data_IF_273303754381
#
_entry.id   IF_273303754381
#
_cell.length_a   1.000
_cell.length_b   1.000
_cell.length_c   1.000
_cell.angle_alpha   90.00
_cell.angle_beta   90.00
_cell.angle_gamma   90.00
#
_symmetry.space_group_name_H-M   'P 1'
#
loop_
_entity.id
_entity.type
_entity.pdbx_description
1 polymer ?
#
# COMPACT_ATOMS: atom_id res chain seq x y z
N UNK A 1 0.25 -28.49 -15.67
CA UNK A 1 0.02 -27.41 -14.01
C UNK A 1 0.00 -25.98 -14.75
N UNK A 2 -1.10 -25.21 -14.56
CA UNK A 2 -1.20 -23.92 -14.60
C UNK A 2 -0.12 -23.44 -14.26
N UNK A 3 0.36 -22.15 -15.20
CA UNK A 3 1.61 -21.83 -14.98
C UNK A 3 1.12 -21.25 -13.56
N UNK A 4 2.43 -21.23 -12.22
CA UNK A 4 2.49 -20.82 -11.16
C UNK A 4 3.03 -19.46 -11.61
N UNK A 5 3.58 -18.82 -12.27
CA UNK A 5 4.15 -17.38 -12.53
C UNK A 5 3.57 -16.48 -12.72
N UNK A 6 1.96 -16.56 -13.16
CA UNK A 6 0.93 -15.98 -13.88
C UNK A 6 -0.41 -15.28 -12.86
N UNK A 7 -0.90 -14.26 -12.71
CA UNK A 7 -1.33 -13.60 -11.42
C UNK A 7 -2.77 -14.02 -11.80
N UNK A 8 -4.02 -14.18 -10.96
CA UNK A 8 -5.06 -15.31 -11.11
C UNK A 8 -5.91 -13.70 -9.98
N UNK A 9 -7.47 -14.45 -10.46
CA UNK A 9 -8.02 -13.50 -9.65
C UNK A 9 -8.36 -14.56 -7.81
N UNK A 10 -7.98 -13.92 -7.04
CA UNK A 10 -8.13 -14.60 -5.84
C UNK A 10 -9.44 -14.15 -4.89
N UNK A 11 -10.18 -13.23 -5.37
CA UNK A 11 -11.24 -12.61 -4.96
C UNK A 11 -12.00 -11.77 -5.47
N UNK A 12 -13.21 -11.65 -6.35
CA UNK A 12 -13.72 -10.95 -7.22
C UNK A 12 -14.85 -10.05 -6.48
N UNK A 13 -14.05 -9.33 -5.94
CA UNK A 13 -14.56 -8.42 -4.87
C UNK A 13 -15.16 -6.67 -5.69
N UNK A 14 -14.55 -6.67 -6.96
CA UNK A 14 -15.12 -5.23 -7.24
C UNK A 14 -14.69 -4.14 -6.89
N UNK A 15 -14.13 -3.88 -5.82
CA UNK A 15 -13.65 -2.54 -5.34
C UNK A 15 -13.62 -1.69 -5.94
N UNK A 16 -13.94 -0.23 -5.78
CA UNK A 16 -13.96 0.94 -6.14
C UNK A 16 -12.64 1.50 -5.90
N UNK A 17 -11.77 1.38 -5.20
CA UNK A 17 -10.31 1.54 -5.16
C UNK A 17 -9.84 0.79 -4.19
N UNK A 18 -9.37 -0.88 -4.46
CA UNK A 18 -8.71 -1.31 -3.21
C UNK A 18 -7.76 -0.71 -3.10
N UNK A 19 -6.62 -0.87 -1.85
CA UNK A 19 -5.96 -0.27 -1.57
C UNK A 19 -4.86 -1.26 -0.12
N UNK A 20 -3.59 -0.67 0.16
CA UNK A 20 -3.11 -1.31 1.06
C UNK A 20 -3.09 -2.91 1.48
N UNK A 21 -3.29 -3.49 0.86
CA UNK A 21 -2.94 -5.09 1.30
C UNK A 21 -1.75 -5.10 2.48
N UNK A 22 -2.61 -5.76 3.29
CA UNK A 22 -1.06 -6.31 4.85
C UNK A 22 -1.90 -7.65 4.69
N UNK A 23 -0.54 -8.32 5.35
CA UNK A 23 -0.99 -9.96 5.23
C UNK A 23 -0.55 -9.69 6.94
N UNK A 24 -1.54 -10.82 7.51
CA UNK A 24 -1.81 -11.06 9.25
C UNK A 24 -0.98 -12.33 8.95
N UNK A 25 0.17 -12.90 9.47
CA UNK A 25 1.13 -13.98 9.56
C UNK A 25 0.01 -15.03 10.70
N UNK A 26 -0.89 -14.38 11.72
CA UNK A 26 -1.62 -14.75 13.12
C UNK A 26 -2.70 -15.54 12.38
N UNK A 27 -3.42 -14.39 11.75
CA UNK A 27 -4.86 -14.48 11.31
C UNK A 27 -4.75 -15.59 9.87
N UNK A 28 -3.49 -15.96 9.47
CA UNK A 28 -3.44 -16.32 8.04
C UNK A 28 -4.93 -15.76 6.94
N UNK A 29 -4.90 -14.31 7.03
CA UNK A 29 -5.51 -13.24 5.89
C UNK A 29 -4.48 -12.38 5.57
N UNK A 30 -5.25 -11.52 4.35
CA UNK A 30 -4.94 -10.63 4.09
C UNK A 30 -6.06 -9.75 4.40
N UNK A 31 -5.33 -8.53 5.43
CA UNK A 31 -6.43 -7.04 5.07
C UNK A 31 -6.19 -6.27 4.38
N UNK A 32 -6.89 -5.48 3.75
CA UNK A 32 -6.91 -4.41 2.81
C UNK A 32 -7.71 -3.27 2.92
N UNK A 33 -7.97 -2.06 1.86
CA UNK A 33 -9.37 -1.48 2.02
C UNK A 33 -9.80 -1.17 0.78
N UNK A 34 -10.56 -0.89 0.94
CA UNK A 34 -11.54 -0.25 -0.28
C UNK A 34 -11.89 1.64 0.23
N UNK A 35 -10.93 2.52 -0.79
CA UNK A 35 -10.90 4.19 0.26
C UNK A 35 -12.09 4.66 -0.39
N UNK A 36 -12.62 4.36 -1.46
CA UNK A 36 -13.55 5.33 -2.32
C UNK A 36 -15.14 4.35 -1.86
N UNK A 37 -15.15 3.25 -1.47
CA UNK A 37 -16.32 2.48 -0.76
C UNK A 37 -15.68 1.89 0.92
N UNK A 38 -15.87 3.22 1.62
CA UNK A 38 -14.90 3.16 2.60
C UNK A 38 -15.59 2.15 3.62
N UNK A 39 -13.94 1.06 3.44
CA UNK A 39 -13.83 -0.31 4.50
C UNK A 39 -12.35 -0.79 4.28
N UNK A 40 -12.18 -1.43 5.47
CA UNK A 40 -11.68 -2.17 5.76
C UNK A 40 -11.79 -3.90 5.99
N UNK A 41 -11.23 -4.45 5.18
CA UNK A 41 -11.75 -5.26 4.66
C UNK A 41 -10.53 -7.01 5.30
N UNK A 42 -11.24 -7.83 5.53
CA UNK A 42 -10.20 -8.99 6.03
C UNK A 42 -10.70 -10.09 5.05
N UNK A 43 -9.58 -10.52 4.05
CA UNK A 43 -9.95 -12.03 3.34
C UNK A 43 -9.25 -12.44 3.72
N UNK A 44 -10.18 -14.21 3.67
CA UNK A 44 -9.79 -15.34 4.22
C UNK A 44 -9.46 -16.63 2.67
N UNK A 45 -8.08 -16.76 2.62
CA UNK A 45 -8.02 -17.33 1.13
C UNK A 45 -8.26 -18.89 1.13
N UNK A 46 -8.15 -19.52 2.39
CA UNK A 46 -9.02 -20.59 2.86
C UNK A 46 -10.33 -20.92 2.53
N UNK A 47 -11.29 -19.98 3.31
CA UNK A 47 -12.62 -20.22 2.94
C UNK A 47 -12.75 -19.23 1.89
N UNK A 48 -12.39 -18.73 1.13
CA UNK A 48 -12.54 -17.50 -0.07
C UNK A 48 -13.36 -16.78 0.48
N UNK A 49 -13.65 -16.12 1.81
CA UNK A 49 -14.32 -15.19 2.23
C UNK A 49 -13.96 -14.22 2.73
N UNK A 50 -14.17 -12.64 1.96
CA UNK A 50 -14.23 -11.49 2.70
C UNK A 50 -15.16 -10.77 3.68
N UNK A 51 -14.45 -10.19 4.75
CA UNK A 51 -15.59 -9.38 5.40
C UNK A 51 -15.01 -8.25 5.56
N UNK A 52 -16.02 -7.57 5.56
CA UNK A 52 -15.83 -5.77 5.77
C UNK A 52 -16.52 -4.97 6.70
N UNK A 53 -15.44 -4.11 7.32
CA UNK A 53 -15.56 -3.52 8.06
C UNK A 53 -15.78 -2.05 7.70
N UNK A 54 -17.32 -1.62 7.55
CA UNK A 54 -17.48 -0.17 6.98
C UNK A 54 -16.60 1.01 7.87
N UNK A 55 -16.57 2.03 7.14
CA UNK A 55 -15.78 3.18 7.75
C UNK A 55 -16.90 4.30 7.72
N UNK A 56 -16.14 5.42 8.53
CA UNK A 56 -17.16 6.50 8.33
C UNK A 56 -16.61 7.33 7.13
N UNK A 57 -15.26 7.56 6.58
CA UNK A 57 -15.02 8.09 5.95
C UNK A 57 -14.23 7.46 4.90
N UNK A 58 -13.45 7.81 4.03
CA UNK A 58 -12.63 7.75 3.46
C UNK A 58 -11.18 7.44 3.95
N UNK A 59 -10.91 5.77 3.85
CA UNK A 59 -9.63 4.69 4.61
C UNK A 59 -8.61 5.14 3.71
N UNK A 60 -7.48 5.84 4.20
CA UNK A 60 -6.17 5.79 2.82
C UNK A 60 -5.52 4.14 3.29
N UNK A 61 -5.25 4.03 4.51
CA UNK A 61 -4.13 3.22 4.80
C UNK A 61 -4.48 3.11 6.37
N UNK A 62 -3.61 1.58 6.70
CA UNK A 62 -3.51 1.29 8.25
C UNK A 62 -2.67 0.60 8.47
N UNK A 63 -2.64 0.27 9.60
CA UNK A 63 -1.21 -0.88 10.11
C UNK A 63 -1.67 -1.91 10.89
N UNK A 64 -1.52 -2.70 11.03
CA UNK A 64 -1.82 -3.80 12.75
C UNK A 64 -1.59 -3.55 13.47
N UNK A 65 -2.12 -3.62 14.61
CA UNK A 65 -1.48 -3.28 16.31
C UNK A 65 -0.45 -4.35 16.80
N UNK A 66 0.28 -4.22 17.63
CA UNK A 66 0.87 -5.13 18.79
C UNK A 66 -0.17 -5.57 19.59
N UNK A 67 -0.59 -4.47 20.35
CA UNK A 67 -1.83 -4.32 21.07
C UNK A 67 -3.08 -5.18 20.74
N UNK A 68 -3.14 -5.14 19.41
CA UNK A 68 -4.50 -6.04 18.76
C UNK A 68 -5.34 -4.70 18.40
N UNK A 69 -5.67 -5.39 16.88
CA UNK A 69 -6.61 -3.83 16.28
C UNK A 69 -6.00 -3.37 15.28
N UNK A 70 -5.96 -2.08 15.24
CA UNK A 70 -6.02 -1.27 13.81
C UNK A 70 -5.25 -0.11 14.28
N UNK A 71 -4.50 0.59 13.98
CA UNK A 71 -3.92 2.20 13.72
C UNK A 71 -4.68 2.41 12.04
N UNK A 72 -5.59 3.46 11.81
CA UNK A 72 -6.37 3.82 10.61
C UNK A 72 -5.81 5.31 10.71
N UNK A 73 -5.63 5.60 9.09
CA UNK A 73 -5.59 6.79 8.69
C UNK A 73 -7.15 7.31 7.97
N UNK A 74 -7.48 8.06 8.23
CA UNK A 74 -9.10 7.89 8.10
C UNK A 74 -8.71 9.78 7.18
N UNK A 75 -9.73 10.17 6.44
CA UNK A 75 -9.75 11.51 5.98
C UNK A 75 -9.53 12.72 7.11
N UNK A 76 -9.84 12.63 7.72
CA UNK A 76 -9.97 13.46 8.95
C UNK A 76 -8.88 13.55 10.40
N UNK A 77 -8.35 12.02 10.25
CA UNK A 77 -6.98 11.92 11.09
C UNK A 77 -6.79 10.79 11.43
N UNK A 78 -6.09 10.06 12.17
CA UNK A 78 -5.22 9.09 12.30
C UNK A 78 -6.40 8.53 14.08
N UNK A 79 -6.73 7.01 13.52
CA UNK A 79 -7.73 6.44 14.75
C UNK A 79 -7.06 5.39 15.35
N UNK A 80 -7.21 4.63 16.22
CA UNK A 80 -7.27 3.04 16.57
C UNK A 80 -8.91 2.52 16.37
N UNK A 81 -8.14 1.18 16.31
CA UNK A 81 -9.79 0.84 16.06
C UNK A 81 -9.48 -0.70 16.61
N UNK A 82 -10.89 -1.19 16.70
CA UNK A 82 -10.54 -2.57 17.53
C UNK A 82 -10.83 -3.82 16.57
N UNK A 83 -10.27 -4.87 16.62
CA UNK A 83 -10.10 -6.17 15.70
C UNK A 83 -11.28 -6.06 14.98
N UNK A 84 -12.97 -5.87 15.17
CA UNK A 84 -13.84 -5.69 14.50
C UNK A 84 -13.96 -4.20 13.32
N UNK A 85 -12.80 -3.34 13.28
CA UNK A 85 -12.79 -2.28 12.63
C UNK A 85 -13.12 -0.93 13.58
N UNK A 86 -14.04 -1.21 14.85
CA UNK A 86 -14.78 -0.24 16.05
C UNK A 86 -13.76 1.00 15.89
N UNK A 87 -13.88 2.17 15.80
CA UNK A 87 -13.30 3.40 16.24
C UNK A 87 -13.20 3.36 17.52
N UNK A 88 -12.02 3.80 18.17
CA UNK A 88 -11.86 3.83 19.81
C UNK A 88 -11.53 5.07 19.72
N UNK A 89 -10.10 5.45 19.03
CA UNK A 89 -9.78 6.75 19.67
C UNK A 89 -9.10 7.49 18.68
N UNK A 90 -9.48 8.52 18.23
CA UNK A 90 -8.65 9.31 17.48
C UNK A 90 -7.61 9.99 18.23
N UNK A 91 -6.13 9.46 17.47
CA UNK A 91 -4.86 9.97 17.84
C UNK A 91 -3.95 10.79 17.68
N UNK A 92 -4.68 11.61 16.52
CA UNK A 92 -3.91 13.00 15.90
C UNK A 92 -5.06 13.28 14.53
N UNK A 93 -4.96 14.62 14.80
CA UNK A 93 -5.23 15.12 13.47
C UNK A 93 -5.05 15.21 12.06
N UNK A 94 -5.78 14.98 11.18
CA UNK A 94 -5.18 15.44 9.83
C UNK A 94 -4.79 16.84 9.43
N UNK A 95 -3.36 16.79 9.28
CA UNK A 95 -2.61 18.02 9.16
C UNK A 95 -3.18 19.31 7.80
N UNK A 96 -4.00 18.93 7.70
CA UNK A 96 -4.78 19.68 5.63
C UNK A 96 -6.32 20.12 5.53
N UNK A 97 -6.20 20.45 4.72
CA UNK A 97 -7.44 20.72 4.05
C UNK A 97 -8.58 19.67 3.96
N UNK A 98 -9.05 19.27 4.28
CA UNK A 98 -10.41 18.36 4.56
C UNK A 98 -11.14 18.42 2.98
N UNK A 99 -11.53 19.36 2.54
CA UNK A 99 -12.06 19.09 1.05
C UNK A 99 -11.42 18.48 -0.14
N UNK A 100 -10.01 18.67 -0.11
CA UNK A 100 -9.29 18.35 -1.27
C UNK A 100 -7.72 17.63 -0.71
N UNK A 101 -7.70 17.12 0.50
CA UNK A 101 -6.86 16.13 0.47
C UNK A 101 -7.36 14.79 1.58
N UNK A 102 -6.89 13.72 1.21
CA UNK A 102 -6.98 12.82 2.27
C UNK A 102 -5.49 11.82 2.14
N UNK A 103 -5.09 11.35 3.14
CA UNK A 103 -4.20 9.58 3.43
C UNK A 103 -4.82 9.12 2.12
N UNK A 104 -3.64 8.47 1.97
CA UNK A 104 -3.57 7.88 0.59
C UNK A 104 -2.90 6.44 0.55
N UNK A 105 -1.23 6.16 0.77
CA UNK A 105 -0.78 4.82 1.02
C UNK A 105 -0.20 5.02 2.86
N UNK A 106 0.42 3.77 2.77
CA UNK A 106 1.02 3.51 4.40
C UNK A 106 1.45 2.77 4.70
N UNK A 107 2.11 2.52 5.77
CA UNK A 107 2.99 1.56 6.49
C UNK A 107 3.46 1.50 7.79
N UNK A 108 4.17 0.28 8.22
CA UNK A 108 4.89 0.57 9.24
C UNK A 108 6.04 0.47 9.21
N UNK A 109 6.92 1.14 9.70
CA UNK A 109 8.72 1.12 9.45
C UNK A 109 8.92 -0.26 10.42
N UNK A 110 10.09 -1.04 10.36
CA UNK A 110 10.66 -2.05 10.92
C UNK A 110 10.93 -1.71 12.67
N UNK A 111 10.29 -0.52 12.83
CA UNK A 111 10.31 -0.26 14.64
C UNK A 111 8.83 -0.08 15.06
N UNK A 112 8.22 -0.37 13.87
CA UNK A 112 6.54 0.01 14.63
C UNK A 112 6.15 1.37 14.43
N UNK A 113 6.91 2.11 13.99
CA UNK A 113 5.94 3.61 13.52
C UNK A 113 5.15 3.61 12.74
N UNK A 114 4.03 4.10 12.70
CA UNK A 114 3.07 4.48 11.43
C UNK A 114 3.27 5.75 10.85
N UNK A 115 3.94 5.43 9.17
CA UNK A 115 3.84 5.95 8.02
C UNK A 115 2.70 6.62 7.12
N UNK A 116 2.30 7.83 7.22
CA UNK A 116 1.14 7.58 6.43
C UNK A 116 1.16 9.00 5.44
N UNK A 117 1.39 8.94 4.46
CA UNK A 117 1.09 9.56 3.31
C UNK A 117 -0.28 10.44 2.80
N UNK A 118 -0.45 11.60 2.15
CA UNK A 118 -1.69 11.91 2.07
C UNK A 118 -1.15 12.34 0.88
N UNK A 119 -2.33 12.67 0.22
CA UNK A 119 -2.58 13.13 -1.25
C UNK A 119 -3.43 14.51 -2.00
N UNK A 120 -3.15 15.66 -2.67
CA UNK A 120 -4.06 16.16 -3.44
C UNK A 120 -4.95 15.76 -3.99
N UNK A 121 -5.94 15.68 -3.86
CA UNK A 121 -6.89 15.59 -4.72
C UNK A 121 -7.39 15.99 -6.12
N UNK A 122 -7.15 17.52 -6.01
CA UNK A 122 -7.12 18.48 -7.36
C UNK A 122 -6.41 18.48 -8.17
N UNK A 123 -4.98 17.99 -7.62
CA UNK A 123 -3.93 17.07 -8.26
C UNK A 123 -3.36 19.04 -8.83
N UNK A 124 -2.94 19.81 -8.40
CA UNK A 124 -3.16 21.00 -8.95
C UNK A 124 -2.04 21.87 -8.44
N UNK A 125 -1.87 21.12 -7.02
CA UNK A 125 -0.49 21.93 -6.73
C UNK A 125 0.19 20.53 -5.64
N UNK A 126 1.48 20.35 -5.54
CA UNK A 126 2.26 19.60 -4.66
C UNK A 126 2.55 20.14 -3.16
N UNK A 127 1.00 19.91 -2.86
CA UNK A 127 0.89 20.03 -1.33
C UNK A 127 0.69 18.85 -0.45
N UNK A 128 0.96 17.83 -0.79
CA UNK A 128 0.99 16.69 -0.03
C UNK A 128 2.31 16.52 0.92
N UNK A 129 1.83 15.43 1.47
CA UNK A 129 3.01 15.09 2.58
C UNK A 129 3.36 13.77 3.19
N UNK A 130 4.54 12.73 3.83
CA UNK A 130 4.61 12.15 4.05
C UNK A 130 4.75 12.52 5.31
N UNK A 131 3.71 11.65 6.49
CA UNK A 131 3.71 11.53 8.33
C UNK A 131 4.07 10.58 8.59
N UNK A 132 4.93 10.58 9.80
CA UNK A 132 5.25 9.44 10.77
C UNK A 132 4.02 9.99 12.44
N UNK A 133 3.44 8.45 12.23
CA UNK A 133 2.90 8.70 13.68
C UNK A 133 3.87 7.30 14.43
N UNK A 134 4.43 8.29 15.75
CA UNK A 134 5.02 7.76 16.82
C UNK A 134 4.17 6.40 17.49
N UNK A 135 4.92 5.61 18.65
CA UNK A 135 4.58 4.81 19.61
C UNK A 135 3.58 5.85 20.51
N UNK A 136 4.37 6.97 21.09
CA UNK A 136 4.02 8.00 21.59
C UNK A 136 2.65 8.79 21.00
N UNK A 137 1.99 8.65 19.83
CA UNK A 137 1.23 9.66 19.30
C UNK A 137 1.67 10.74 18.39
N UNK A 138 2.57 11.06 18.86
CA UNK A 138 3.47 12.29 18.04
C UNK A 138 3.27 12.06 16.70
N UNK A 139 2.73 12.55 15.92
CA UNK A 139 2.62 13.11 14.74
C UNK A 139 3.56 14.03 13.94
N UNK A 140 4.87 13.80 13.45
CA UNK A 140 5.54 14.36 12.46
C UNK A 140 5.49 14.16 11.02
N UNK A 141 5.58 15.44 10.43
CA UNK A 141 5.85 15.37 8.99
C UNK A 141 7.59 15.11 8.50
N UNK A 142 7.70 14.23 7.66
CA UNK A 142 8.67 13.51 7.28
C UNK A 142 9.54 13.84 5.90
N UNK A 143 8.27 14.05 4.72
CA UNK A 143 8.40 14.24 3.51
C UNK A 143 7.58 15.21 2.86
N UNK A 144 7.70 16.32 2.61
CA UNK A 144 6.65 17.44 1.87
C UNK A 144 6.76 17.57 0.56
N UNK A 145 6.38 18.61 -0.24
CA UNK A 145 6.41 18.66 -1.67
C UNK A 145 6.30 17.98 -2.82
N UNK A 146 4.92 16.72 -2.23
CA UNK A 146 4.25 15.67 -3.05
C UNK A 146 3.37 16.25 -3.29
N UNK A 147 3.01 15.77 -4.43
CA UNK A 147 1.02 15.09 -5.14
C UNK A 147 0.61 14.06 -4.34
N UNK A 148 1.11 13.11 -4.97
CA UNK A 148 0.58 11.74 -4.60
C UNK A 148 1.85 10.93 -3.55
N UNK A 149 1.63 10.96 -2.32
CA UNK A 149 2.18 9.80 -1.64
C UNK A 149 1.90 8.38 -1.78
N UNK A 150 3.04 7.28 -2.08
CA UNK A 150 2.52 5.91 -2.32
C UNK A 150 4.00 5.39 -2.49
N UNK A 151 4.10 3.88 -2.51
CA UNK A 151 5.07 3.15 -2.73
C UNK A 151 5.93 3.28 -1.36
N UNK A 152 5.28 3.32 -0.51
CA UNK A 152 6.30 3.06 0.74
C UNK A 152 6.68 1.76 0.92
N UNK A 153 8.24 1.61 1.03
CA UNK A 153 8.71 0.00 1.76
C UNK A 153 10.04 0.60 2.22
N UNK A 154 10.26 -0.66 2.96
CA UNK A 154 11.43 -0.36 3.72
C UNK A 154 12.71 -1.99 3.37
N UNK A 155 13.66 -1.51 3.21
CA UNK A 155 14.93 -3.01 2.90
C UNK A 155 15.06 -3.59 3.95
N UNK A 156 15.23 -5.08 3.67
CA UNK A 156 14.70 -6.33 5.07
C UNK A 156 16.21 -5.96 5.54
N UNK A 157 17.12 -4.91 5.51
CA UNK A 157 17.89 -4.74 6.64
C UNK A 157 17.55 -3.03 7.67
N UNK A 158 16.04 -2.82 7.03
CA UNK A 158 15.66 -1.34 7.82
C UNK A 158 16.50 -0.13 7.55
N UNK A 159 17.75 -0.33 6.48
CA UNK A 159 18.55 1.18 6.39
C UNK A 159 18.28 1.60 5.28
N UNK A 160 17.30 1.38 4.23
CA UNK A 160 16.60 2.13 3.19
C UNK A 160 14.95 2.17 3.41
N UNK A 161 14.92 3.79 3.02
CA UNK A 161 13.47 3.64 3.05
C UNK A 161 12.91 4.01 1.48
N UNK A 162 12.14 3.19 0.77
CA UNK A 162 12.04 3.54 -0.56
C UNK A 162 10.40 4.36 -0.69
N UNK A 163 10.12 5.47 -1.59
CA UNK A 163 8.94 6.38 -1.68
C UNK A 163 8.64 6.72 -3.01
N UNK A 164 7.60 6.51 -3.45
CA UNK A 164 7.17 7.15 -4.86
C UNK A 164 6.42 8.34 -4.64
N UNK A 165 6.40 9.44 -5.41
CA UNK A 165 5.60 10.15 -5.97
C UNK A 165 4.91 10.13 -7.38
N UNK A 166 3.47 9.70 -7.25
CA UNK A 166 2.84 8.56 -8.54
C UNK A 166 3.21 9.35 -9.65
N UNK A 167 2.79 10.84 -10.00
CA UNK A 167 2.68 12.03 -10.95
C UNK A 167 4.29 12.19 -11.76
N UNK A 168 5.01 11.83 -10.70
CA UNK A 168 6.35 12.47 -10.93
C UNK A 168 6.97 11.29 -11.68
N UNK A 169 6.98 9.72 -11.99
CA UNK A 169 6.98 8.50 -12.30
C UNK A 169 8.59 8.50 -11.83
N UNK A 170 8.46 8.15 -10.57
CA UNK A 170 9.86 8.32 -10.22
C UNK A 170 9.58 7.35 -8.57
N UNK A 171 10.59 6.63 -8.11
CA UNK A 171 10.54 5.67 -6.70
C UNK A 171 12.09 6.45 -6.35
N UNK A 172 11.64 6.96 -5.35
CA UNK A 172 12.68 7.10 -4.66
C UNK A 172 13.50 6.35 -3.80
N UNK A 173 14.90 6.47 -3.26
CA UNK A 173 15.38 5.60 -2.26
C UNK A 173 16.45 6.58 -1.10
N UNK A 174 16.21 6.68 0.02
CA UNK A 174 16.45 7.51 1.34
C UNK A 174 17.24 6.25 2.38
N UNK A 175 18.44 7.17 2.73
CA UNK A 175 19.27 6.42 3.99
C UNK A 175 18.50 6.68 5.00
N UNK A 176 18.09 5.35 5.94
CA UNK A 176 17.19 5.27 6.61
C UNK A 176 17.66 5.17 8.18
N UNK A 177 17.51 6.20 9.26
CA UNK A 177 17.83 5.87 10.63
C UNK A 177 16.90 5.14 11.71
N UNK A 178 17.01 4.01 11.67
CA UNK A 178 16.21 2.93 12.32
C UNK A 178 16.05 3.70 13.67
N UNK A 179 16.65 4.19 14.31
CA UNK A 179 17.39 4.79 15.60
C UNK A 179 15.66 6.16 15.79
N UNK A 180 16.25 6.72 14.89
CA UNK A 180 15.29 8.31 14.73
C UNK A 180 13.97 8.07 14.05
N UNK A 181 13.95 6.82 13.08
CA UNK A 181 12.90 6.92 12.18
C UNK A 181 12.91 7.66 10.94
N UNK A 182 14.12 9.03 10.68
CA UNK A 182 14.51 9.61 9.60
C UNK A 182 15.04 9.17 8.67
N UNK A 183 14.53 9.41 7.44
CA UNK A 183 15.08 9.60 6.02
C UNK A 183 15.92 10.55 5.63
N UNK A 184 17.01 10.51 5.00
CA UNK A 184 18.22 11.49 4.93
C UNK A 184 18.92 10.60 3.19
N UNK A 185 19.29 11.91 2.49
CA UNK A 185 20.32 11.63 1.47
C UNK A 185 19.25 10.67 0.25
N UNK A 186 18.14 11.97 -0.23
CA UNK A 186 17.37 10.88 -1.25
C UNK A 186 17.99 11.04 -2.49
N UNK A 187 17.65 9.96 -2.77
CA UNK A 187 18.24 9.53 -4.35
C UNK A 187 17.15 8.71 -5.07
N UNK A 188 17.48 9.49 -6.66
CA UNK A 188 16.24 8.22 -7.54
C UNK A 188 16.83 7.04 -7.46
N UNK A 189 15.90 6.00 -6.91
CA UNK A 189 16.21 4.69 -7.49
C UNK A 189 15.64 3.91 -8.77
N UNK A 190 14.57 4.83 -9.10
CA UNK A 190 14.07 4.19 -10.21
C UNK A 190 13.54 5.32 -11.09
N UNK A 191 13.40 5.42 -12.34
CA UNK A 191 13.05 6.25 -12.82
C UNK A 191 11.95 5.66 -14.54
N UNK A 192 10.62 6.22 -14.36
CA UNK A 192 9.84 5.62 -15.58
C UNK A 192 9.63 6.27 -16.41
N UNK A 193 9.88 6.27 -17.72
CA UNK A 193 9.06 7.57 -19.01
C UNK A 193 7.83 7.55 -19.94
N UNK A 194 6.96 5.86 -19.93
CA UNK A 194 6.29 5.36 -20.35
C UNK A 194 4.99 6.41 -19.64
N UNK A 195 3.85 6.65 -20.53
CA UNK A 195 2.63 7.11 -19.91
C UNK A 195 1.72 6.35 -19.48
N UNK A 196 1.73 4.79 -19.06
CA UNK A 196 1.26 4.25 -18.49
C UNK A 196 1.77 3.93 -16.95
N UNK A 197 3.71 4.29 -17.25
CA UNK A 197 4.38 3.63 -15.77
C UNK A 197 4.15 4.57 -14.88
N UNK A 198 3.16 4.11 -14.16
CA UNK A 198 2.75 5.07 -12.51
C UNK A 198 3.25 4.17 -11.38
N UNK A 199 4.41 4.35 -10.97
CA UNK A 199 4.46 3.43 -9.96
C UNK A 199 3.47 3.57 -8.89
N UNK A 200 2.91 3.27 -8.09
CA UNK A 200 1.93 3.45 -7.27
C UNK A 200 2.11 2.82 -5.56
N UNK A 201 1.81 1.94 -4.89
CA UNK A 201 2.38 1.00 -4.37
C UNK A 201 3.32 -0.22 -4.55
N UNK A 202 4.18 -0.04 -3.65
CA UNK A 202 5.28 -1.28 -3.78
C UNK A 202 5.76 -2.14 -1.99
N UNK A 203 6.12 -3.06 -2.31
CA UNK A 203 6.86 -4.33 -1.24
C UNK A 203 7.90 -4.79 -1.43
N UNK A 204 8.58 -4.73 -0.74
CA UNK A 204 10.18 -5.35 -0.66
C UNK A 204 10.13 -6.92 -0.19
N UNK A 205 10.62 -7.61 -0.93
CA UNK A 205 10.99 -8.99 -0.86
C UNK A 205 12.29 -9.40 -0.05
N UNK A 206 12.58 -10.50 0.70
CA UNK A 206 13.40 -11.41 1.48
C UNK A 206 15.09 -10.79 0.87
N UNK A 207 15.13 -10.62 -0.40
CA UNK A 207 16.14 -10.25 -0.85
C UNK A 207 16.93 -9.24 -1.67
N UNK A 208 15.43 -8.15 -0.58
CA UNK A 208 15.55 -6.96 -1.37
C UNK A 208 15.21 -6.25 -2.11
N UNK A 209 15.02 -6.64 -2.94
CA UNK A 209 14.20 -6.61 -4.65
C UNK A 209 12.71 -5.99 -3.88
N UNK A 210 12.86 -4.70 -4.87
CA UNK A 210 11.31 -3.76 -4.45
C UNK A 210 10.63 -4.46 -5.90
N UNK A 211 8.95 -4.52 -5.22
CA UNK A 211 8.01 -4.46 -6.08
C UNK A 211 6.90 -3.66 -6.06
N UNK A 212 6.39 -3.40 -7.33
CA UNK A 212 5.56 -1.96 -7.44
C UNK A 212 4.52 -2.39 -8.34
N UNK A 213 3.20 -2.13 -8.07
CA UNK A 213 2.34 -1.80 -8.91
C UNK A 213 2.38 -0.51 -9.87
N UNK A 214 1.61 -0.81 -11.27
CA UNK A 214 2.08 0.27 -11.94
C UNK A 214 0.36 0.58 -12.19
N UNK A 215 -0.25 1.76 -11.59
CA UNK A 215 -1.44 2.64 -11.83
C UNK A 215 -1.71 2.58 -13.65
N UNK A 216 -2.42 1.78 -14.00
CA UNK A 216 -3.08 2.21 -15.48
C UNK A 216 -2.10 1.52 -16.21
N UNK A 217 -0.72 0.69 -16.12
CA UNK A 217 0.09 -0.11 -16.56
C UNK A 217 -0.34 -1.90 -16.57
N UNK A 218 -1.00 -2.18 -15.26
CA UNK A 218 -1.68 -3.36 -15.82
C UNK A 218 -0.70 -4.55 -15.22
N UNK A 219 0.25 -3.97 -14.89
CA UNK A 219 1.25 -4.86 -13.98
C UNK A 219 1.75 -4.53 -12.41
N UNK A 220 2.42 -5.03 -12.34
CA UNK A 220 3.76 -5.32 -11.30
C UNK A 220 5.41 -5.07 -12.31
N UNK A 221 5.93 -4.56 -11.34
CA UNK A 221 7.18 -4.53 -11.88
C UNK A 221 8.29 -5.01 -10.70
N UNK A 222 8.96 -5.79 -10.52
CA UNK A 222 10.09 -6.66 -9.52
C UNK A 222 11.42 -5.24 -9.98
N UNK A 223 12.31 -4.61 -9.54
CA UNK A 223 12.95 -4.06 -9.27
C UNK A 223 14.23 -4.59 -8.58
N UNK A 224 15.48 -4.66 -8.98
CA UNK A 224 17.07 -4.99 -7.65
C UNK A 224 17.03 -3.95 -7.08
N UNK A 225 17.78 -4.49 -5.97
CA UNK A 225 18.26 -3.91 -4.97
C UNK A 225 18.95 -2.07 -5.21
N UNK A 226 19.22 -2.33 -6.48
CA UNK A 226 19.50 -0.97 -7.23
C UNK A 226 19.21 -0.29 -7.93
N UNK A 227 17.81 -0.49 -8.65
CA UNK A 227 16.70 0.28 -9.16
C UNK A 227 16.32 -0.62 -10.30
N UNK A 228 17.11 -1.84 -10.61
CA UNK A 228 17.33 -2.15 -12.61
C UNK A 228 15.54 -2.96 -12.01
N UNK A 229 15.35 -2.93 -13.69
CA UNK A 229 14.00 -3.53 -14.04
C UNK A 229 14.81 -5.14 -14.17
N UNK A 230 13.74 -5.85 -12.98
CA UNK A 230 14.38 -7.67 -13.30
C UNK A 230 13.27 -7.96 -13.73
N UNK A 231 11.79 -7.86 -14.00
CA UNK A 231 11.03 -8.56 -14.27
C UNK A 231 9.58 -7.98 -14.46
N UNK A 232 8.45 -8.03 -14.96
CA UNK A 232 7.60 -6.91 -15.13
C UNK A 232 6.33 -8.34 -15.45
N UNK A 233 5.11 -8.33 -14.68
CA UNK A 233 4.33 -9.52 -14.41
C UNK A 233 2.87 -8.68 -14.61
N UNK A 234 2.40 -9.62 -15.70
CA UNK A 234 0.92 -8.58 -15.95
C UNK A 234 -0.39 -9.14 -15.49
N UNK A 235 -0.93 -8.23 -14.79
CA UNK A 235 -1.81 -8.28 -13.93
C UNK A 235 -3.50 -8.09 -14.91
N UNK A 236 -4.31 -9.10 -14.53
CA UNK A 236 -5.53 -9.05 -15.15
C UNK A 236 -6.23 -7.82 -15.13
N UNK A 237 -6.17 -6.47 -14.68
CA UNK A 237 -6.52 -5.51 -14.39
C UNK A 237 -5.63 -4.69 -14.92
N UNK A 238 -6.61 -3.59 -15.14
CA UNK A 238 -5.70 -1.85 -15.91
C UNK A 238 -4.81 -1.37 -14.76
N UNK A 239 -5.52 -1.36 -13.68
CA UNK A 239 -5.19 -0.14 -12.46
C UNK A 239 -5.30 -1.28 -11.34
N UNK A 240 -3.73 -1.85 -11.14
CA UNK A 240 -3.13 -2.11 -9.82
C UNK A 240 -2.74 -1.40 -8.96
N UNK A 241 -2.78 -1.52 -7.83
CA UNK A 241 -2.73 0.12 -7.14
C UNK A 241 -1.63 -0.34 -6.06
N UNK A 242 -1.12 -1.44 -4.91
CA UNK A 242 -0.39 -1.55 -4.17
C UNK A 242 -0.27 -3.78 -4.27
N UNK A 243 0.67 -4.22 -3.85
CA UNK A 243 0.99 -5.53 -3.31
C UNK A 243 1.53 -5.82 -1.95
N UNK A 244 1.76 -7.11 -1.53
CA UNK A 244 2.09 -7.48 -0.54
C UNK A 244 2.16 -9.06 -0.52
N UNK A 245 3.64 -9.64 0.33
CA UNK A 245 3.39 -10.90 0.50
C UNK A 245 2.71 -11.55 1.39
N UNK A 246 2.03 -12.56 1.47
CA UNK A 246 1.56 -13.49 2.10
C UNK A 246 1.42 -14.66 1.69
N UNK A 247 0.31 -15.53 2.53
CA UNK A 247 0.59 -17.16 2.53
C UNK A 247 1.41 -17.35 3.74
N UNK A 248 1.31 -18.94 4.02
CA UNK A 248 2.13 -19.24 4.90
C UNK A 248 3.72 -19.42 5.49
N UNK A 249 4.24 -19.17 3.74
CA UNK A 249 5.53 -19.25 3.12
C UNK A 249 6.11 -17.70 2.96
N UNK A 250 5.21 -16.74 2.90
CA UNK A 250 4.94 -15.71 2.32
C UNK A 250 5.64 -15.39 0.83
N UNK A 251 5.29 -16.86 0.46
CA UNK A 251 5.57 -17.02 -1.27
C UNK A 251 4.38 -16.28 -2.54
N UNK A 252 3.08 -16.58 -1.77
CA UNK A 252 1.90 -15.20 -2.19
C UNK A 252 2.19 -14.13 -2.76
N UNK A 253 2.06 -13.58 -3.64
CA UNK A 253 2.27 -12.01 -4.17
C UNK A 253 0.23 -11.62 -3.89
N UNK A 254 0.17 -11.02 -3.22
CA UNK A 254 -0.97 -10.11 -3.50
C UNK A 254 -1.08 -9.12 -3.88
N UNK A 255 -2.19 -8.76 -5.07
CA UNK A 255 -2.03 -7.26 -5.66
C UNK A 255 -3.35 -6.85 -5.41
N UNK A 256 -3.81 -5.90 -4.72
CA UNK A 256 -5.02 -4.88 -4.94
C UNK A 256 -5.52 -4.10 -6.28
N UNK A 257 -6.65 -4.00 -6.78
CA UNK A 257 -6.66 -3.41 -7.49
C UNK A 257 -7.89 -2.08 -7.83
N UNK A 258 -7.95 -1.19 -8.65
CA UNK A 258 -9.45 -0.14 -8.84
C UNK A 258 -9.99 -0.38 -9.57
N UNK A 259 -11.54 -0.44 -9.82
CA UNK A 259 -12.34 0.17 -11.28
C UNK A 259 -12.75 1.17 -11.64
N UNK A 260 -12.50 1.82 -10.45
CA UNK A 260 -12.90 3.22 -10.32
C UNK A 260 -12.66 3.98 -11.30
N UNK A 261 -13.89 4.97 -12.26
CA UNK A 261 -13.71 5.89 -13.64
C UNK A 261 -12.89 5.06 -14.54
N UNK A 262 -13.28 3.54 -14.44
CA UNK A 262 -12.80 2.89 -15.64
C UNK A 262 -13.92 2.55 -16.89
N UNK A 263 -13.40 3.04 -18.14
CA UNK A 263 -14.78 2.65 -19.25
C UNK A 263 -15.10 1.61 -19.45
N UNK A 264 -17.10 1.62 -19.48
CA UNK A 264 -17.19 0.41 -19.18
C UNK A 264 -17.09 -0.91 -20.10
N UNK A 265 -16.55 -0.95 -21.52
CA UNK A 265 -15.54 -1.23 -23.01
C UNK A 265 -14.68 -1.98 -22.03
N UNK A 266 -13.90 -1.56 -21.20
CA UNK A 266 -12.42 -1.53 -20.66
C UNK A 266 -12.92 -2.79 -19.49
N UNK A 267 -13.81 -2.37 -18.97
CA UNK A 267 -14.53 -3.16 -17.67
C UNK A 267 -15.11 -4.66 -18.29
N UNK A 268 -15.72 -4.52 -19.76
CA UNK A 268 -16.11 -5.33 -19.76
C UNK A 268 -14.70 -6.58 -20.53
N UNK A 269 -14.10 -6.20 -20.98
CA UNK A 269 -12.94 -7.05 -21.24
C UNK A 269 -12.02 -7.50 -19.86
N UNK A 270 -12.13 -6.34 -18.99
CA UNK A 270 -11.52 -6.77 -17.52
C UNK A 270 -12.00 -7.12 -17.02
N UNK A 271 -13.33 -8.02 -16.33
CA UNK A 271 -14.43 -8.06 -15.48
C UNK A 271 -14.60 -8.10 -14.24
N UNK A 272 -12.88 -8.81 -13.62
CA UNK A 272 -12.36 -8.80 -12.38
C UNK A 272 -11.42 -7.17 -11.89
N UNK A 273 -11.48 -6.47 -13.07
CA UNK A 273 -10.81 -4.93 -12.60
C UNK A 273 -11.83 -4.75 -10.78
N UNK A 274 -10.61 -4.37 -9.80
CA UNK A 274 -11.38 -4.08 -8.45
C UNK A 274 -11.02 -5.07 -7.95
N UNK A 275 -10.53 -6.56 -8.53
CA UNK A 275 -10.65 -7.47 -7.85
C UNK A 275 -9.47 -7.67 -6.66
N UNK A 276 -9.16 -8.58 -5.77
CA UNK A 276 -7.42 -9.17 -5.52
C UNK A 276 -6.73 -10.22 -6.33
N UNK A 277 -5.64 -9.95 -6.73
CA UNK A 277 -5.10 -10.93 -7.63
C UNK A 277 -4.02 -11.52 -6.89
N UNK A 278 -3.76 -12.92 -7.05
CA UNK A 278 -2.15 -13.41 -6.63
C UNK A 278 -1.28 -14.27 -7.35
N UNK A 279 -0.45 -14.29 -7.18
CA UNK A 279 0.62 -15.15 -7.75
C UNK A 279 1.79 -15.69 -6.80
N UNK A 280 1.80 -17.09 -7.35
CA UNK A 280 3.18 -17.14 -6.58
C UNK A 280 4.99 -17.11 -7.00
N UNK A 281 5.72 -16.53 -5.66
CA UNK A 281 6.52 -16.04 -6.18
C UNK A 281 8.17 -17.00 -5.52
N UNK A 282 9.20 -17.02 -6.24
CA UNK A 282 10.26 -18.05 -5.70
C UNK A 282 10.91 -17.11 -4.47
N UNK A 283 10.95 -15.77 -4.37
CA UNK A 283 11.43 -15.37 -2.73
C UNK A 283 10.78 -14.52 -1.75
N UNK A 284 10.25 -15.18 -1.07
CA UNK A 284 9.25 -14.88 -0.09
C UNK A 284 9.31 -13.35 0.48
N UNK A 285 8.43 -12.34 0.58
CA UNK A 285 8.28 -11.37 1.39
C UNK A 285 8.79 -11.63 3.13
N UNK A 286 8.49 -10.40 3.70
CA UNK A 286 8.64 -10.33 5.34
C UNK A 286 7.69 -10.04 5.94
N UNK A 287 7.53 -10.81 7.06
CA UNK A 287 6.49 -10.38 7.94
C UNK A 287 6.32 -8.96 8.21
N UNK A 288 4.66 -8.43 7.96
CA UNK A 288 4.58 -6.94 7.70
C UNK A 288 5.00 -6.30 9.27
N UNK A 289 5.56 -5.14 9.94
CA UNK A 289 5.81 -5.00 11.26
C UNK A 289 4.37 -4.41 11.85
N UNK A 290 3.96 -4.55 12.93
CA UNK A 290 2.58 -3.66 13.47
C UNK A 290 3.27 -2.39 14.50
N UNK A 291 2.26 -1.51 14.40
CA UNK A 291 2.47 -0.56 14.99
C UNK A 291 2.37 -0.58 16.58
N UNK A 292 3.42 -0.20 17.34
CA UNK A 292 4.19 -0.41 18.45
C UNK A 292 3.03 0.81 19.52
N UNK A 293 2.31 1.45 19.57
CA UNK A 293 1.73 2.80 19.72
C UNK A 293 0.13 2.47 20.08
#
# INVERSE_FOLDING_TARGET
>A
MPDATAFRCALDVKASLGECPVWSVVDQALFWVDINAPSLNRFDPATCRNTAMPMPQAIGCFALRQSGGFVVALRDGIWLAATNGTLERKVADAPYDHDFHRFNDGRCDPQGRFFAGFMNERRDANTAALLRLDPDFTLTPILGDIMISNGLAFSPDGRTMYHADTPTHTIRAFDYDAATGTPSQPRVFAQFFGETDRPDGGAVDREGNYWSAFYRGGKVVKLSPQGNVLAEFVVPAKCPTMCAFGGDDLQTLYVTSARQQRDPEELAQLPQSGGIFAMHVGVPGLPEPKFAG
#
